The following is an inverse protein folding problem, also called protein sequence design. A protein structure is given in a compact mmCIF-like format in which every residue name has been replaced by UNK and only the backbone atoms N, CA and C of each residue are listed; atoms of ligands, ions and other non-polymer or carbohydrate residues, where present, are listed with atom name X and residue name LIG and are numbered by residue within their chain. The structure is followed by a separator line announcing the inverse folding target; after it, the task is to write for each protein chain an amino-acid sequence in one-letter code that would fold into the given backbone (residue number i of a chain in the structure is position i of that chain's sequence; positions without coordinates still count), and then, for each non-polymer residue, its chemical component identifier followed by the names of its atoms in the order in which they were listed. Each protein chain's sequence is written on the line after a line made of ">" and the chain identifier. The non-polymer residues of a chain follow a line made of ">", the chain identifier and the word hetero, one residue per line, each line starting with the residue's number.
data_IF_095130629402
#
_entry.id   IF_095130629402
#
_cell.length_a   1.000
_cell.length_b   1.000
_cell.length_c   1.000
_cell.angle_alpha   90.00
_cell.angle_beta   90.00
_cell.angle_gamma   90.00
#
_symmetry.space_group_name_H-M   'P 1'
#
loop_
_entity.id
_entity.type
_entity.pdbx_description
1 polymer ?
#
# COMPACT_ATOMS: atom_id res chain seq x y z
N UNK A 1 8.83 22.00 11.67
CA UNK A 1 9.49 20.74 11.84
C UNK A 1 8.33 19.78 11.40
N UNK A 2 7.46 19.25 10.63
CA UNK A 2 6.05 18.48 10.62
C UNK A 2 6.56 17.56 9.23
N UNK A 3 7.77 16.60 9.60
CA UNK A 3 8.39 15.67 8.76
C UNK A 3 8.28 14.14 9.28
N UNK A 4 7.89 14.00 11.45
CA UNK A 4 8.32 13.06 11.05
C UNK A 4 6.95 12.22 11.94
N UNK A 5 5.22 12.55 11.72
CA UNK A 5 4.53 11.93 12.28
C UNK A 5 4.76 10.88 11.41
N UNK A 6 4.62 9.53 11.84
CA UNK A 6 3.80 8.59 11.33
C UNK A 6 2.68 8.53 10.80
N UNK A 7 2.12 8.44 9.00
CA UNK A 7 1.08 8.92 8.72
C UNK A 7 0.45 7.82 9.07
N UNK A 8 0.50 6.53 9.42
CA UNK A 8 -0.23 4.84 10.15
C UNK A 8 -1.79 5.07 8.83
N UNK A 9 -1.53 5.49 7.54
CA UNK A 9 -2.80 5.50 6.75
C UNK A 9 -3.38 4.47 7.19
N UNK A 10 -4.67 4.57 7.34
CA UNK A 10 -6.00 3.59 7.84
C UNK A 10 -5.82 2.81 6.15
N UNK A 11 -6.07 1.84 5.90
CA UNK A 11 -6.14 0.71 4.94
C UNK A 11 -6.87 1.01 3.81
N UNK A 12 -7.57 1.63 2.68
CA UNK A 12 -8.29 1.87 2.19
C UNK A 12 -8.75 1.36 0.51
N UNK A 13 -9.89 1.06 0.22
CA UNK A 13 -10.84 0.37 -1.18
C UNK A 13 -10.59 1.59 -2.04
N UNK A 14 -10.48 1.15 -3.21
CA UNK A 14 -10.84 2.25 -4.39
C UNK A 14 -12.53 2.26 -4.35
N UNK A 15 -13.43 1.23 -3.44
CA UNK A 15 -14.66 1.26 -3.74
C UNK A 15 -14.97 1.28 -1.98
N UNK A 16 -15.53 2.64 -1.88
CA UNK A 16 -16.14 2.99 -0.51
C UNK A 16 -17.39 2.53 -0.12
N UNK A 17 -17.95 1.62 -1.02
CA UNK A 17 -18.89 0.50 -0.55
C UNK A 17 -19.06 -0.36 -0.04
N UNK A 18 -17.53 -0.75 -0.68
CA UNK A 18 -16.93 -2.39 -0.08
C UNK A 18 -16.00 -2.40 1.21
N UNK A 19 -16.79 -2.60 2.42
CA UNK A 19 -15.74 -2.81 3.41
C UNK A 19 -15.18 -4.75 3.29
N UNK A 20 -13.73 -4.05 2.40
CA UNK A 20 -12.73 -5.28 2.17
C UNK A 20 -12.53 -5.75 3.83
N UNK A 21 -12.69 -7.26 4.65
CA UNK A 21 -12.13 -7.37 5.67
C UNK A 21 -10.43 -8.02 5.78
N UNK A 22 -10.36 -7.86 4.25
CA UNK A 22 -8.96 -8.57 3.78
C UNK A 22 -7.46 -7.42 4.04
N UNK A 23 -8.57 -6.02 3.38
CA UNK A 23 -7.53 -4.86 3.27
C UNK A 23 -6.71 -4.90 4.87
N UNK A 24 -7.68 -4.62 5.91
CA UNK A 24 -7.05 -4.18 7.27
C UNK A 24 -6.13 -5.66 8.00
N UNK A 25 -6.36 -6.76 7.01
CA UNK A 25 -5.37 -8.34 7.83
C UNK A 25 -4.07 -7.96 6.78
N UNK A 26 -3.97 -7.61 5.74
CA UNK A 26 -3.42 -7.29 4.43
C UNK A 26 -2.51 -6.53 5.48
N UNK A 27 -2.63 -5.28 5.93
CA UNK A 27 -2.35 -4.32 6.42
C UNK A 27 -1.32 -4.68 7.87
N UNK A 28 -2.00 -5.27 8.73
CA UNK A 28 -1.38 -6.00 10.00
C UNK A 28 -0.19 -7.08 9.57
N UNK A 29 -0.70 -7.68 8.29
CA UNK A 29 0.40 -8.92 8.41
C UNK A 29 1.52 -8.09 8.27
N UNK A 30 1.62 -7.24 7.03
CA UNK A 30 3.11 -6.53 6.56
C UNK A 30 3.71 -5.46 7.68
N UNK A 31 2.65 -4.81 8.64
CA UNK A 31 3.07 -4.01 9.79
C UNK A 31 3.51 -4.99 10.97
N UNK A 32 3.58 -6.15 10.93
CA UNK A 32 4.05 -7.15 11.86
C UNK A 32 5.55 -6.84 11.63
N UNK A 33 6.18 -6.61 10.44
CA UNK A 33 7.50 -7.32 10.17
C UNK A 33 8.27 -6.25 10.91
N UNK A 34 9.34 -6.52 11.78
CA UNK A 34 10.06 -5.21 12.86
C UNK A 34 10.59 -4.50 12.01
N UNK A 35 11.40 -4.72 10.10
CA UNK A 35 11.56 -3.75 9.35
C UNK A 35 10.81 -2.64 8.77
N UNK A 36 9.66 -2.96 9.19
CA UNK A 36 8.72 -2.45 8.29
C UNK A 36 8.49 -0.41 9.77
N UNK A 37 8.01 0.19 8.87
CA UNK A 37 8.43 1.91 9.97
C UNK A 37 6.49 1.99 9.53
N UNK A 38 6.03 2.30 8.57
CA UNK A 38 4.67 2.11 8.18
C UNK A 38 4.25 2.00 6.50
N UNK A 39 3.01 0.99 6.01
CA UNK A 39 2.39 0.41 5.39
C UNK A 39 1.23 1.63 4.81
N UNK A 40 0.82 1.70 3.99
CA UNK A 40 -0.34 2.47 2.92
C UNK A 40 -0.89 1.08 2.05
N UNK A 41 -1.82 0.32 2.47
CA UNK A 41 -2.72 -0.38 1.22
C UNK A 41 -3.79 0.47 1.09
N UNK A 42 -3.85 0.02 -0.53
CA UNK A 42 -4.76 0.54 -1.38
C UNK A 42 -5.50 -0.78 -2.14
N UNK A 43 -7.10 -1.15 -2.10
CA UNK A 43 -7.40 -2.46 -2.39
C UNK A 43 -8.01 -1.25 -3.69
N UNK A 44 -7.84 -2.02 -5.10
CA UNK A 44 -8.33 -2.00 -6.47
C UNK A 44 -9.48 -3.19 -6.84
N UNK A 45 -10.13 -2.50 -7.86
CA UNK A 45 -10.97 -3.72 -8.31
C UNK A 45 -10.38 -5.09 -8.98
N UNK A 46 -9.17 -4.75 -9.36
CA UNK A 46 -8.34 -6.15 -9.64
C UNK A 46 -7.16 -6.42 -8.95
N UNK A 47 -6.25 -5.24 -8.34
CA UNK A 47 -5.18 -5.27 -7.72
C UNK A 47 -5.32 -5.12 -6.62
N UNK A 48 -4.22 -4.96 -5.89
CA UNK A 48 -4.10 -4.34 -4.55
C UNK A 48 -2.64 -4.09 -4.29
N UNK A 49 -2.47 -2.59 -4.22
CA UNK A 49 -0.63 -1.94 -4.03
C UNK A 49 -0.86 -2.01 -2.31
N UNK A 50 0.51 -2.66 -2.43
CA UNK A 50 1.06 -2.69 -0.34
C UNK A 50 2.84 -1.90 -0.83
N UNK A 51 2.51 -0.37 -0.44
CA UNK A 51 3.31 0.21 -0.16
C UNK A 51 3.82 0.78 1.16
N UNK A 52 5.66 0.31 1.54
CA UNK A 52 5.35 0.54 3.00
C UNK A 52 6.86 1.28 2.45
N UNK A 53 7.23 2.01 4.44
CA UNK A 53 8.62 2.49 4.35
C UNK A 53 9.30 1.67 5.23
N UNK A 54 10.20 1.54 4.33
CA UNK A 54 11.54 0.46 5.97
C UNK A 54 12.40 1.56 6.78
N UNK A 55 11.97 0.98 8.21
CA UNK A 55 13.29 1.66 8.87
C UNK A 55 14.64 1.94 7.88
N UNK A 56 15.21 3.02 8.79
CA UNK A 56 16.30 3.69 7.95
C UNK A 56 17.34 2.33 8.27
N UNK A 57 17.58 2.09 9.64
CA UNK A 57 18.87 1.09 9.79
C UNK A 57 18.66 -0.32 8.82
N UNK A 58 17.27 -0.86 8.14
CA UNK A 58 17.01 -2.05 7.67
C UNK A 58 17.11 -1.89 6.17
N UNK A 59 17.01 -0.57 5.50
CA UNK A 59 17.15 -0.39 4.02
C UNK A 59 18.05 -1.06 3.36
N UNK A 60 19.45 -1.72 3.73
CA UNK A 60 20.26 -2.57 3.22
C UNK A 60 20.23 -3.90 2.68
N UNK A 61 18.56 -4.34 3.14
CA UNK A 61 17.86 -5.35 3.27
C UNK A 61 16.46 -5.44 2.47
N UNK A 62 16.66 -4.66 1.82
CA UNK A 62 15.03 -3.55 1.54
C UNK A 62 14.81 -5.13 0.41
N UNK A 63 15.03 -5.85 -0.78
CA UNK A 63 15.44 -6.90 -1.66
C UNK A 63 14.40 -7.92 -0.81
N UNK A 64 15.37 -8.65 0.33
CA UNK A 64 15.02 -9.54 1.24
C UNK A 64 13.86 -9.75 1.92
N UNK A 65 13.45 -8.03 2.47
CA UNK A 65 12.55 -7.78 2.99
C UNK A 65 11.16 -7.95 2.04
N UNK A 66 11.05 -7.26 0.52
CA UNK A 66 10.10 -7.20 -0.30
C UNK A 66 9.59 -8.98 -0.79
N UNK A 67 11.11 -9.79 -0.71
CA UNK A 67 10.56 -10.87 -1.24
C UNK A 67 10.13 -11.77 0.39
N UNK A 68 10.39 -11.48 1.32
CA UNK A 68 9.39 -12.14 2.09
C UNK A 68 7.53 -11.59 2.27
N UNK A 69 8.04 -10.65 1.46
CA UNK A 69 6.26 -9.91 1.96
C UNK A 69 5.25 -10.06 1.27
N UNK A 70 6.03 -10.36 -0.69
CA UNK A 70 5.50 -11.25 -1.54
C UNK A 70 5.00 -12.42 -0.99
N UNK A 71 5.69 -13.49 -0.53
CA UNK A 71 5.95 -15.07 0.00
C UNK A 71 4.97 -14.96 1.01
N UNK A 72 4.71 -13.85 1.80
CA UNK A 72 3.43 -13.84 3.17
C UNK A 72 2.10 -13.73 2.04
N UNK A 73 2.37 -12.91 1.10
CA UNK A 73 0.85 -12.22 0.72
C UNK A 73 0.40 -13.08 -0.25
N UNK A 74 1.46 -13.74 -1.38
CA UNK A 74 1.07 -15.58 -1.87
C UNK A 74 0.41 -16.55 -1.06
N UNK A 75 0.63 -16.78 0.05
CA UNK A 75 0.73 -17.98 0.73
C UNK A 75 -0.53 -17.69 1.53
N UNK A 76 -0.86 -16.06 2.13
CA UNK A 76 -2.10 -15.69 2.82
C UNK A 76 -3.15 -15.92 2.02
N UNK A 77 -3.25 -14.94 0.80
CA UNK A 77 -4.19 -14.29 -0.25
C UNK A 77 -3.88 -14.54 -1.41
N UNK A 78 -4.11 -16.06 -1.80
CA UNK A 78 -3.52 -16.60 -2.95
C UNK A 78 -4.67 -16.25 -4.63
N UNK A 79 -5.52 -15.36 -3.93
CA UNK A 79 -6.47 -15.18 -5.11
C UNK A 79 -6.19 -13.97 -5.10
N UNK A 80 -5.21 -12.39 -4.37
CA UNK A 80 -5.45 -11.08 -4.48
C UNK A 80 -3.91 -11.19 -5.63
N UNK A 81 -4.09 -9.85 -6.39
CA UNK A 81 -2.89 -9.60 -7.03
C UNK A 81 -2.37 -8.54 -6.83
N UNK A 82 -1.34 -8.90 -6.48
CA UNK A 82 -0.41 -7.55 -5.73
C UNK A 82 0.70 -6.74 -6.32
N UNK A 83 1.11 -5.50 -6.15
CA UNK A 83 1.76 -4.60 -6.37
C UNK A 83 2.09 -4.15 -4.83
N UNK A 84 3.98 -4.68 -4.77
CA UNK A 84 4.21 -4.19 -3.53
C UNK A 84 5.46 -3.45 -3.55
N UNK A 85 5.42 -2.83 -3.01
CA UNK A 85 6.97 -1.66 -3.72
C UNK A 85 7.45 -0.96 -2.02
N UNK A 86 8.42 -1.09 -2.11
CA UNK A 86 9.53 -0.53 -0.98
C UNK A 86 9.90 1.28 -0.73
N UNK A 87 9.67 1.53 -2.21
CA UNK A 87 9.39 2.80 -2.86
C UNK A 87 8.75 3.67 -2.22
N UNK A 88 10.09 5.31 -1.47
CA UNK A 88 9.05 5.85 -1.03
C UNK A 88 8.24 7.02 -1.63
N UNK A 89 8.52 7.19 -2.72
CA UNK A 89 7.60 8.17 -3.63
C UNK A 89 6.40 7.42 -3.97
N UNK A 90 5.62 5.83 -4.28
CA UNK A 90 5.29 4.78 -4.29
C UNK A 90 4.43 5.13 -2.85
N UNK A 91 5.11 5.07 -1.73
CA UNK A 91 4.16 5.13 -0.23
C UNK A 91 3.60 6.68 -0.71
N UNK A 92 4.60 7.60 -0.58
CA UNK A 92 3.80 9.21 -0.40
C UNK A 92 2.55 9.13 -1.15
N UNK A 93 2.56 8.70 -2.90
CA UNK A 93 1.40 8.68 -3.89
C UNK A 93 0.27 8.02 -3.01
N UNK A 94 0.52 6.40 -3.13
CA UNK A 94 -0.58 5.75 -2.01
C UNK A 94 -1.09 6.54 -0.89
N UNK A 95 -0.38 7.16 -0.15
CA UNK A 95 -0.87 8.11 1.18
C UNK A 95 -2.21 9.04 0.30
N UNK A 96 -1.22 9.22 -0.56
CA UNK A 96 -2.07 11.07 -1.24
C UNK A 96 -3.38 10.53 -1.56
N UNK A 97 -3.13 9.33 -2.42
CA UNK A 97 -4.56 8.60 -2.67
C UNK A 97 -5.80 7.96 -1.45
N UNK A 98 -5.12 7.62 -0.64
CA UNK A 98 -5.61 7.27 0.59
C UNK A 98 -6.55 8.22 1.06
N UNK A 99 -5.74 9.52 1.56
CA UNK A 99 -6.28 10.82 2.15
C UNK A 99 -7.42 11.14 0.88
N UNK A 100 -7.19 11.25 -0.58
CA UNK A 100 -8.52 11.67 -1.09
C UNK A 100 -9.46 10.97 -1.00
N UNK A 101 -9.35 9.55 -1.37
CA UNK A 101 -10.67 8.51 -0.46
C UNK A 101 -11.03 9.34 0.05
N UNK A 102 -10.53 9.36 1.40
CA UNK A 102 -11.47 9.42 2.90
C UNK A 102 -11.88 10.72 3.07
N UNK A 103 -11.56 11.37 2.59
CA UNK A 103 -11.92 13.02 2.76
C UNK A 103 -12.73 13.62 1.54
N UNK A 104 -12.25 13.10 0.21
CA UNK A 104 -13.24 13.77 -0.68
C UNK A 104 -14.24 12.76 -1.20
N UNK A 105 -15.42 13.39 -0.30
CA UNK A 105 -17.09 12.89 -0.99
C UNK A 105 -17.25 12.69 -1.63
N UNK A 106 -17.01 13.60 -3.33
CA UNK A 106 -17.07 13.32 -4.74
C UNK A 106 -16.16 12.67 -5.21
N UNK A 107 -15.11 12.24 -4.61
CA UNK A 107 -14.20 11.29 -5.29
C UNK A 107 -14.70 10.00 -5.72
N UNK A 108 -14.96 9.90 -7.28
CA UNK A 108 -15.45 8.92 -7.47
C UNK A 108 -14.55 7.32 -7.91
N UNK A 109 -14.88 6.52 -7.42
CA UNK A 109 -14.37 4.88 -7.38
C UNK A 109 -14.18 4.93 -8.88
N UNK A 110 -14.64 5.47 -9.70
CA UNK A 110 -13.36 5.37 -10.91
C UNK A 110 -12.14 6.39 -10.74
N UNK A 111 -12.03 7.28 -10.23
CA UNK A 111 -11.29 8.23 -10.58
C UNK A 111 -9.97 7.71 -9.08
N UNK A 112 -10.64 6.99 -8.40
CA UNK A 112 -9.76 6.50 -7.72
C UNK A 112 -9.05 5.27 -8.10
N UNK A 113 -9.58 4.36 -8.79
CA UNK A 113 -9.24 2.93 -9.66
C UNK A 113 -8.57 3.42 -10.66
N UNK A 114 -7.99 4.56 -11.48
CA UNK A 114 -7.53 4.90 -12.23
C UNK A 114 -6.56 5.65 -11.65
N UNK A 115 -6.19 6.44 -10.78
CA UNK A 115 -4.62 6.80 -9.53
C UNK A 115 -4.43 5.79 -9.00
N UNK A 116 -4.89 4.66 -8.84
CA UNK A 116 -4.28 3.47 -7.93
C UNK A 116 -3.55 2.85 -9.07
N UNK A 117 -4.46 2.34 -10.72
CA UNK A 117 -3.26 1.95 -11.90
C UNK A 117 -2.29 2.72 -12.14
N UNK A 118 -2.48 4.46 -12.25
CA UNK A 118 -1.35 4.80 -12.57
C UNK A 118 0.03 4.71 -11.28
N UNK A 119 -0.33 4.77 -10.24
CA UNK A 119 0.92 4.35 -9.38
C UNK A 119 1.48 2.92 -9.17
N UNK A 120 0.88 1.66 -9.87
CA UNK A 120 1.29 0.25 -10.06
C UNK A 120 1.72 0.86 -11.23
N UNK A 121 1.65 1.57 -12.07
CA UNK A 121 2.41 1.74 -13.59
C UNK A 121 3.78 2.36 -12.88
N UNK A 122 3.57 3.45 -12.17
CA UNK A 122 5.07 3.73 -11.87
C UNK A 122 6.01 3.10 -11.75
N UNK A 123 5.28 1.97 -10.35
CA UNK A 123 6.28 1.40 -9.74
C UNK A 123 6.81 0.16 -10.90
N UNK A 124 6.05 -0.55 -11.68
CA UNK A 124 6.18 -1.13 -12.71
C UNK A 124 7.85 -0.52 -13.19
N UNK A 125 7.46 0.76 -13.83
CA UNK A 125 8.37 1.20 -14.84
C UNK A 125 10.15 1.62 -13.77
N UNK A 126 9.60 1.38 -12.35
CA UNK A 126 11.03 1.62 -11.57
C UNK A 126 11.63 0.36 -11.54
N UNK A 127 11.49 -1.00 -12.25
CA UNK A 127 11.48 -2.51 -11.60
C UNK A 127 12.93 -2.80 -12.82
#
# INVERSE_FOLDING_TARGET
>A
MALLKTTNPSPVTTDKNQKSRNVERIKKDVSSFPEIYDVAVVEGKKNTLVAYKVKHLKRMKMKKIEGNINKLLEKKYPNENFTVSSDYKIFLEAVKLNEQIKSDKKFSKQKAEKQLQKIIEMTKEMT
#
